data_IF_995895038746
#
_entry.id   IF_995895038746
#
_cell.length_a   1.000
_cell.length_b   1.000
_cell.length_c   1.000
_cell.angle_alpha   90.00
_cell.angle_beta   90.00
_cell.angle_gamma   90.00
#
_symmetry.space_group_name_H-M   'P 1'
#
loop_
_entity.id
_entity.type
_entity.pdbx_description
1 polymer ?
#
# COMPACT_ATOMS: atom_id res chain seq x y z
N UNK A 1 12.41 -6.24 18.02
CA UNK A 1 12.99 -5.16 16.81
C UNK A 1 11.45 -4.43 16.80
N UNK A 2 11.40 -3.05 17.22
CA UNK A 2 10.17 -2.18 16.73
C UNK A 2 9.46 -2.13 15.29
N UNK A 3 8.41 -2.59 14.47
CA UNK A 3 8.07 -2.24 13.42
C UNK A 3 7.85 -0.77 13.63
N UNK A 4 8.28 -0.25 12.40
CA UNK A 4 8.36 1.09 12.08
C UNK A 4 7.60 1.41 10.96
N UNK A 5 6.94 2.59 10.87
CA UNK A 5 6.02 3.01 9.15
C UNK A 5 6.90 2.93 8.41
N UNK A 6 8.42 3.34 8.49
CA UNK A 6 9.61 2.96 7.43
C UNK A 6 9.14 1.69 7.13
N UNK A 7 9.64 0.67 7.71
CA UNK A 7 9.44 -0.62 7.37
C UNK A 7 8.63 -1.03 6.22
N UNK A 8 7.05 -0.49 6.47
CA UNK A 8 6.17 -0.82 5.78
C UNK A 8 6.06 -0.14 4.32
N UNK A 9 6.40 0.75 4.12
CA UNK A 9 6.54 2.39 3.71
C UNK A 9 8.05 1.44 2.76
N UNK A 10 8.92 0.88 3.20
CA UNK A 10 10.06 0.46 2.03
C UNK A 10 9.49 -0.89 1.47
N UNK A 11 8.55 -1.81 2.60
CA UNK A 11 7.65 -2.99 1.54
C UNK A 11 7.05 -2.42 0.87
N UNK A 12 6.00 -1.42 0.73
CA UNK A 12 5.04 -1.36 -0.36
C UNK A 12 5.68 -0.47 -1.43
N UNK A 13 7.29 0.03 -1.39
CA UNK A 13 7.85 0.56 -2.37
C UNK A 13 8.57 -0.61 -3.54
N UNK A 14 8.85 -1.81 -3.42
CA UNK A 14 8.50 -2.75 -3.74
C UNK A 14 7.45 -3.89 -4.89
N UNK A 15 6.44 -2.66 -4.22
CA UNK A 15 5.34 -2.92 -5.49
C UNK A 15 5.00 -1.69 -6.65
N UNK A 16 5.79 -2.45 -7.74
CA UNK A 16 5.45 -1.72 -8.83
C UNK A 16 3.94 -1.74 -9.65
N UNK A 17 3.76 -0.46 -10.34
CA UNK A 17 2.59 -0.91 -11.51
C UNK A 17 3.19 -1.38 -12.77
N UNK A 18 2.38 -2.21 -13.51
CA UNK A 18 2.57 -2.72 -14.20
C UNK A 18 2.75 -2.36 -15.49
N UNK A 19 1.76 -1.17 -16.14
CA UNK A 19 2.13 0.03 -16.89
C UNK A 19 2.87 0.61 -16.54
N UNK A 20 3.37 1.65 -15.47
CA UNK A 20 3.98 1.91 -14.86
C UNK A 20 4.94 1.83 -14.45
N UNK A 21 6.95 2.41 -14.62
CA UNK A 21 7.47 1.55 -13.89
C UNK A 21 8.41 2.40 -12.63
N UNK A 22 7.02 2.81 -11.79
CA UNK A 22 7.04 3.25 -10.42
C UNK A 22 6.88 2.60 -9.75
N UNK A 23 7.21 2.77 -8.51
CA UNK A 23 6.73 2.40 -7.23
C UNK A 23 5.01 3.06 -6.89
N UNK A 24 4.43 1.90 -6.24
CA UNK A 24 2.80 2.95 -5.32
C UNK A 24 3.09 3.89 -4.42
N UNK A 25 4.51 4.42 -4.20
CA UNK A 25 4.86 4.64 -2.50
C UNK A 25 5.28 6.18 -3.45
N UNK A 26 6.34 6.31 -4.50
CA UNK A 26 6.41 7.05 -5.40
C UNK A 26 5.35 7.70 -5.96
N UNK A 27 4.45 6.91 -6.84
CA UNK A 27 3.22 7.88 -7.32
C UNK A 27 2.73 8.72 -6.08
N UNK A 28 2.98 8.29 -4.72
CA UNK A 28 1.87 9.13 -3.92
C UNK A 28 0.42 8.14 -4.33
N UNK A 29 0.48 7.09 -4.30
CA UNK A 29 -0.84 6.27 -4.25
C UNK A 29 -1.39 6.06 -3.02
N UNK A 30 -0.58 5.69 -2.00
CA UNK A 30 -0.10 5.88 -0.48
C UNK A 30 -0.58 7.04 0.47
N UNK A 31 -2.00 7.08 0.40
CA UNK A 31 -2.71 8.16 1.24
C UNK A 31 -2.37 7.64 2.66
N UNK A 32 -2.64 6.80 3.38
CA UNK A 32 -2.45 6.73 4.99
C UNK A 32 -2.06 5.25 5.00
N UNK A 33 -0.88 5.31 6.40
CA UNK A 33 -0.44 4.11 6.87
C UNK A 33 -0.41 4.01 8.39
N UNK A 34 -1.54 3.76 8.83
CA UNK A 34 -1.41 3.29 10.00
C UNK A 34 -1.08 2.59 10.97
N UNK A 35 -0.24 2.13 12.00
CA UNK A 35 0.54 0.93 12.57
C UNK A 35 0.41 0.79 14.29
N UNK A 36 -0.92 -0.07 14.73
CA UNK A 36 -1.35 -0.15 15.77
C UNK A 36 -0.51 -0.73 16.78
N UNK A 37 -0.53 -0.41 18.26
CA UNK A 37 0.11 -1.11 19.13
C UNK A 37 -0.05 -2.84 19.14
N UNK A 38 -0.76 -3.28 18.60
CA UNK A 38 -0.84 -4.89 18.03
C UNK A 38 -0.24 -5.19 16.78
N UNK A 39 0.39 -4.55 16.45
CA UNK A 39 1.49 -4.59 15.00
C UNK A 39 0.16 -4.77 13.96
N UNK A 40 -0.75 -4.04 13.90
CA UNK A 40 -1.84 -4.47 12.58
C UNK A 40 -1.55 -2.81 12.38
N UNK A 41 -1.74 -2.87 10.75
CA UNK A 41 -1.34 -1.99 9.43
C UNK A 41 -2.53 -1.99 8.54
N UNK A 42 -3.23 -1.08 9.13
CA UNK A 42 -3.59 -0.44 7.64
C UNK A 42 -3.66 0.74 6.86
N UNK A 43 -3.69 0.53 5.66
CA UNK A 43 -3.15 1.25 4.35
C UNK A 43 -4.31 1.68 3.87
N UNK A 44 -4.80 2.90 3.49
CA UNK A 44 -5.72 3.53 2.47
C UNK A 44 -4.77 4.25 1.59
N UNK A 45 -5.25 3.45 0.32
CA UNK A 45 -4.52 3.50 -1.41
C UNK A 45 -5.82 4.19 -2.26
N UNK A 46 -5.02 4.79 -3.17
CA UNK A 46 -5.84 4.81 -4.26
C UNK A 46 -5.17 4.71 -5.49
N UNK A 47 -5.94 4.63 -7.08
CA UNK A 47 -5.01 4.35 -7.71
C UNK A 47 -5.47 5.16 -9.37
N UNK A 48 -4.34 4.96 -10.13
CA UNK A 48 -4.58 5.93 -11.17
C UNK A 48 -5.80 5.81 -12.28
N UNK A 49 -6.38 4.45 -12.05
CA UNK A 49 -7.56 4.17 -13.31
C UNK A 49 -8.81 3.67 -12.19
N UNK A 50 -9.77 4.07 -12.77
CA UNK A 50 -11.21 2.90 -11.79
C UNK A 50 -11.58 1.77 -12.89
N UNK A 51 -11.18 0.95 -11.77
CA UNK A 51 -12.03 -0.38 -12.69
C UNK A 51 -11.62 -1.48 -13.30
N UNK A 52 -10.02 -1.30 -13.40
CA UNK A 52 -8.81 -2.36 -13.74
C UNK A 52 -8.82 -3.78 -13.07
N UNK A 53 -8.93 -4.60 -13.23
CA UNK A 53 -8.96 -5.79 -12.51
C UNK A 53 -7.48 -6.39 -11.52
N UNK A 54 -6.77 -5.41 -12.59
CA UNK A 54 -5.26 -5.58 -11.74
C UNK A 54 -5.51 -4.46 -10.70
N UNK A 55 -6.66 -3.00 -10.06
CA UNK A 55 -6.18 -3.11 -8.58
C UNK A 55 -6.53 -3.98 -7.60
N UNK A 56 -7.31 -5.15 -8.04
CA UNK A 56 -7.28 -6.37 -6.84
C UNK A 56 -5.96 -7.00 -6.56
N UNK A 57 -4.94 -6.66 -7.63
CA UNK A 57 -4.03 -7.90 -7.47
C UNK A 57 -2.87 -6.94 -6.90
N UNK A 58 -2.78 -5.54 -7.12
CA UNK A 58 -2.04 -4.35 -6.68
C UNK A 58 -2.26 -4.61 -4.90
N UNK A 59 -3.52 -4.03 -4.95
CA UNK A 59 -4.07 -4.22 -3.18
C UNK A 59 -3.39 -5.43 -2.81
N UNK A 60 -3.60 -6.82 -3.18
CA UNK A 60 -3.07 -7.81 -2.48
C UNK A 60 -1.89 -7.95 -2.42
N UNK A 61 -1.15 -7.60 -3.74
CA UNK A 61 0.60 -7.60 -3.60
C UNK A 61 0.62 -6.89 -2.32
N UNK A 62 0.50 -5.74 -2.27
CA UNK A 62 0.80 -4.85 -1.27
C UNK A 62 0.58 -5.46 0.00
N UNK A 63 -0.75 -5.63 0.29
CA UNK A 63 -1.41 -6.55 1.31
C UNK A 63 0.11 -7.73 1.84
N UNK A 64 0.12 -8.54 0.64
CA UNK A 64 0.76 -9.55 0.59
C UNK A 64 2.66 -9.11 0.97
N UNK A 65 3.01 -7.97 0.64
CA UNK A 65 4.34 -7.85 0.99
C UNK A 65 4.49 -6.92 2.41
N UNK A 66 3.69 -6.59 3.17
CA UNK A 66 3.42 -5.75 4.40
C UNK A 66 3.57 -7.42 5.20
N UNK A 67 2.39 -7.98 4.91
CA UNK A 67 2.64 -9.23 5.82
C UNK A 67 3.73 -10.29 5.96
N UNK A 68 4.58 -10.12 5.12
CA UNK A 68 6.08 -10.71 4.86
C UNK A 68 7.06 -10.18 6.11
N UNK A 69 6.67 -9.18 6.39
CA UNK A 69 7.32 -8.06 7.87
C UNK A 69 7.20 -9.45 8.96
N UNK A 70 8.21 -9.45 9.58
CA UNK A 70 8.21 -10.45 10.72
C UNK A 70 7.75 -9.60 11.75
N UNK A 71 6.90 -10.45 12.63
CA UNK A 71 5.39 -9.70 13.26
C UNK A 71 4.74 -8.67 13.51
N UNK A 72 4.36 -8.66 11.83
CA UNK A 72 3.14 -7.96 11.54
C UNK A 72 2.04 -8.78 11.66
N UNK A 73 1.03 -8.05 12.14
CA UNK A 73 -0.51 -8.78 12.24
C UNK A 73 -1.22 -8.61 11.43
N UNK A 74 -2.25 -8.31 11.79
CA UNK A 74 -3.41 -8.19 10.62
C UNK A 74 -2.71 -6.73 9.49
N UNK A 75 -3.22 -7.53 8.06
CA UNK A 75 -2.84 -6.04 7.19
C UNK A 75 -4.34 -5.61 6.53
N UNK A 76 -5.06 -4.73 6.47
CA UNK A 76 -5.86 -3.87 6.06
C UNK A 76 -5.87 -3.22 4.47
N UNK A 77 -5.85 -3.34 3.80
CA UNK A 77 -5.88 -2.14 2.52
C UNK A 77 -7.07 -1.68 2.07
N UNK A 78 -7.45 -0.69 2.05
CA UNK A 78 -8.33 0.03 1.91
C UNK A 78 -8.51 0.52 0.58
N UNK A 79 -8.94 0.61 -0.58
CA UNK A 79 -8.88 1.24 -1.71
C UNK A 79 -9.97 2.62 -1.74
N UNK A 80 -9.54 3.61 -1.41
CA UNK A 80 -10.18 4.89 -1.38
C UNK A 80 -9.98 5.79 -2.70
N UNK A 81 -10.98 6.61 -3.48
CA UNK A 81 -11.58 7.27 -4.40
C UNK A 81 -11.61 8.87 -4.56
N UNK A 82 -11.58 9.09 -3.25
CA UNK A 82 -11.66 10.46 -2.56
C UNK A 82 -10.54 10.70 -1.69
N UNK A 83 -10.17 11.97 -1.88
CA UNK A 83 -9.69 12.60 -3.25
C UNK A 83 -9.09 11.96 -4.36
N UNK A 84 -9.55 11.96 -5.18
CA UNK A 84 -9.16 11.33 -6.40
C UNK A 84 -7.60 11.57 -6.58
N UNK A 85 -6.58 10.50 -6.86
CA UNK A 85 -5.52 10.43 -7.41
C UNK A 85 -5.08 11.72 -8.57
N UNK A 86 -4.39 12.75 -8.74
CA UNK A 86 -3.86 13.30 -9.74
C UNK A 86 -1.95 13.01 -10.11
N UNK A 87 -2.17 12.73 -10.95
CA UNK A 87 -0.27 13.35 -11.59
C UNK A 87 0.09 14.43 -12.00
N UNK A 88 0.26 15.43 -10.79
CA UNK A 88 0.94 16.84 -11.34
C UNK A 88 2.35 16.40 -11.14
#
# INVERSE_FOLDING_TARGET
MQITKDAIIKALSEVYDPEIPINIVDMGLIYRVDLDSKNNVEIDMTMTTRGCPMHSMMTYAAKKRVEKIDGIGSVKVNLIWDPPWTPE
#
